data_IF_698393600780
#
_entry.id   IF_698393600780
#
_cell.length_a   1.000
_cell.length_b   1.000
_cell.length_c   1.000
_cell.angle_alpha   90.00
_cell.angle_beta   90.00
_cell.angle_gamma   90.00
#
_symmetry.space_group_name_H-M   'P 1'
#
loop_
_entity.id
_entity.type
_entity.pdbx_description
1 polymer ?
#
# COMPACT_ATOMS: atom_id res chain seq x y z
N UNK A 1 22.85 -27.07 15.82
CA UNK A 1 22.38 -26.22 14.90
C UNK A 1 23.86 -26.69 13.48
N UNK A 2 24.85 -26.19 13.87
CA UNK A 2 26.36 -26.59 13.53
C UNK A 2 25.96 -28.32 13.88
N UNK A 3 25.51 -28.94 14.40
CA UNK A 3 25.53 -31.13 14.05
C UNK A 3 25.07 -31.38 13.13
N UNK A 4 24.21 -30.82 13.00
CA UNK A 4 22.69 -31.13 12.46
C UNK A 4 23.05 -30.52 10.66
N UNK A 5 23.69 -29.29 10.50
CA UNK A 5 24.43 -28.60 9.42
C UNK A 5 25.19 -30.19 8.72
N UNK A 6 26.16 -30.12 9.67
CA UNK A 6 27.73 -31.60 9.15
C UNK A 6 26.66 -32.62 9.07
N UNK A 7 25.56 -32.96 9.71
CA UNK A 7 24.80 -34.19 9.48
C UNK A 7 24.27 -34.71 7.99
N UNK A 8 24.13 -33.24 7.63
CA UNK A 8 23.23 -33.37 6.14
C UNK A 8 24.58 -32.87 5.20
N UNK A 9 25.07 -32.36 5.30
CA UNK A 9 26.31 -32.57 4.17
C UNK A 9 26.89 -33.53 4.07
N UNK A 10 27.41 -34.48 5.12
CA UNK A 10 28.07 -35.39 5.22
C UNK A 10 27.20 -37.02 4.15
N UNK A 11 25.99 -36.45 4.65
CA UNK A 11 24.85 -37.45 3.73
C UNK A 11 24.93 -37.06 2.26
N UNK A 12 25.03 -35.86 1.95
CA UNK A 12 24.99 -35.39 0.32
C UNK A 12 25.88 -35.68 -0.40
N UNK A 13 27.54 -35.64 0.80
CA UNK A 13 28.38 -36.07 -0.12
C UNK A 13 28.97 -37.83 -0.10
N UNK A 14 28.02 -38.75 0.50
CA UNK A 14 27.90 -39.87 0.46
C UNK A 14 27.22 -39.82 -0.61
N UNK A 15 26.06 -39.71 -1.18
CA UNK A 15 25.01 -40.08 -2.50
C UNK A 15 26.53 -39.56 -3.49
N UNK A 16 26.93 -38.33 -3.68
CA UNK A 16 27.62 -38.11 -4.59
C UNK A 16 28.75 -38.50 -4.96
N UNK A 17 29.23 -39.35 -3.76
CA UNK A 17 30.39 -40.61 -4.24
C UNK A 17 29.80 -41.86 -4.64
N UNK A 18 28.52 -42.14 -4.38
CA UNK A 18 27.46 -43.30 -4.77
C UNK A 18 27.20 -42.96 -6.26
N UNK A 19 26.84 -42.15 -6.82
CA UNK A 19 26.61 -41.54 -7.96
C UNK A 19 27.90 -41.69 -8.80
N UNK A 20 28.89 -41.04 -8.29
CA UNK A 20 29.81 -41.60 -9.41
C UNK A 20 30.55 -42.67 -9.71
N UNK A 21 30.20 -43.32 -7.65
CA UNK A 21 31.20 -44.69 -8.29
C UNK A 21 30.45 -45.96 -9.11
N UNK A 22 28.35 -45.21 -9.12
CA UNK A 22 28.23 -46.72 -9.73
C UNK A 22 27.61 -46.69 -11.55
N UNK A 23 28.29 -44.69 -11.68
CA UNK A 23 28.51 -44.30 -13.18
C UNK A 23 29.71 -45.02 -13.78
N UNK A 24 31.45 -45.26 -12.75
CA UNK A 24 32.18 -45.56 -13.23
C UNK A 24 32.63 -46.96 -13.85
N UNK A 25 31.50 -47.88 -13.32
CA UNK A 25 30.92 -49.80 -13.16
C UNK A 25 30.18 -49.46 -14.05
N UNK A 26 29.42 -48.97 -14.65
CA UNK A 26 28.75 -49.05 -15.93
C UNK A 26 27.17 -50.09 -15.51
N UNK A 27 26.85 -49.71 -13.70
CA UNK A 27 25.66 -50.66 -13.42
C UNK A 27 24.76 -49.14 -13.52
N UNK A 28 24.13 -49.39 -14.71
CA UNK A 28 22.69 -48.38 -14.92
C UNK A 28 21.67 -50.09 -15.24
N UNK A 29 21.31 -50.47 -14.16
CA UNK A 29 19.87 -51.24 -14.62
C UNK A 29 18.49 -50.62 -15.63
N UNK A 30 18.38 -51.26 -16.35
CA UNK A 30 17.04 -50.27 -17.26
C UNK A 30 15.83 -50.15 -16.31
N UNK A 31 15.74 -49.87 -14.95
CA UNK A 31 14.81 -49.19 -15.14
C UNK A 31 15.13 -47.71 -14.97
N UNK A 32 13.92 -46.95 -15.99
CA UNK A 32 13.43 -46.03 -15.91
C UNK A 32 13.45 -45.26 -14.83
N UNK A 33 14.12 -44.98 -13.70
CA UNK A 33 14.27 -44.11 -12.59
C UNK A 33 14.22 -42.49 -13.31
N UNK A 34 13.32 -41.71 -13.40
CA UNK A 34 12.99 -40.74 -13.14
C UNK A 34 14.15 -39.81 -12.52
N UNK A 35 15.23 -39.35 -13.36
CA UNK A 35 16.05 -38.81 -12.29
C UNK A 35 15.87 -37.39 -11.98
N UNK A 36 16.64 -36.95 -10.49
CA UNK A 36 16.36 -35.53 -10.60
C UNK A 36 16.22 -34.70 -11.88
N UNK A 37 15.33 -33.90 -11.93
CA UNK A 37 15.26 -32.76 -13.43
C UNK A 37 16.74 -32.04 -13.36
N UNK A 38 17.45 -31.77 -13.90
CA UNK A 38 18.30 -30.14 -14.18
C UNK A 38 18.28 -29.21 -13.10
N UNK A 39 17.15 -28.94 -13.00
CA UNK A 39 16.67 -27.79 -12.29
C UNK A 39 16.50 -28.48 -10.45
N UNK A 40 16.03 -29.79 -10.14
CA UNK A 40 16.08 -30.00 -9.02
C UNK A 40 17.65 -30.54 -8.26
N UNK A 41 18.39 -30.98 -9.47
CA UNK A 41 19.83 -30.57 -8.81
C UNK A 41 20.41 -29.24 -8.57
N UNK A 42 20.47 -28.62 -9.55
CA UNK A 42 20.69 -27.44 -9.28
C UNK A 42 20.68 -26.93 -7.83
N UNK A 43 19.02 -26.98 -7.85
CA UNK A 43 18.59 -26.45 -6.33
C UNK A 43 18.86 -26.91 -5.54
N UNK A 44 19.39 -28.26 -5.09
CA UNK A 44 20.20 -29.07 -4.48
C UNK A 44 21.69 -28.56 -4.49
N UNK A 45 22.06 -28.82 -5.21
CA UNK A 45 23.60 -27.76 -5.65
C UNK A 45 23.72 -26.26 -4.93
N UNK A 46 22.59 -25.92 -4.84
CA UNK A 46 22.64 -24.41 -4.27
C UNK A 46 23.13 -24.36 -2.77
N UNK A 47 23.89 -23.37 -2.56
CA UNK A 47 24.47 -22.76 -1.15
C UNK A 47 23.23 -22.25 -0.53
N UNK A 48 22.72 -23.13 0.21
CA UNK A 48 22.01 -22.69 1.16
C UNK A 48 22.49 -21.57 2.57
N UNK A 49 22.12 -20.81 2.38
CA UNK A 49 22.74 -19.69 3.67
C UNK A 49 21.23 -20.14 4.87
N UNK A 50 21.92 -20.96 5.87
CA UNK A 50 20.90 -21.62 6.89
C UNK A 50 21.45 -20.61 8.03
N UNK A 51 22.16 -19.74 7.90
CA UNK A 51 22.13 -18.60 9.00
C UNK A 51 20.44 -18.51 9.53
N UNK A 52 20.35 -17.69 10.65
CA UNK A 52 19.46 -17.12 10.88
C UNK A 52 18.99 -16.16 10.00
N UNK A 53 19.86 -15.31 9.94
CA UNK A 53 19.33 -14.08 8.58
C UNK A 53 19.11 -14.45 7.35
N UNK A 54 19.78 -15.65 7.21
CA UNK A 54 19.73 -16.57 5.66
C UNK A 54 18.19 -17.34 5.60
N UNK A 55 18.01 -17.63 6.31
CA UNK A 55 16.98 -18.48 6.76
C UNK A 55 15.38 -17.14 6.69
N UNK A 56 15.63 -16.05 7.57
CA UNK A 56 14.83 -14.93 7.43
C UNK A 56 14.54 -14.02 6.30
N UNK A 57 16.12 -14.44 5.33
CA UNK A 57 15.85 -13.40 4.02
C UNK A 57 15.43 -14.53 2.54
N UNK A 58 15.17 -15.87 3.05
CA UNK A 58 14.85 -16.59 2.44
C UNK A 58 12.73 -17.18 2.38
N UNK A 59 12.37 -16.62 3.69
CA UNK A 59 11.25 -16.96 4.37
C UNK A 59 10.41 -15.57 3.29
N UNK A 60 11.31 -14.22 3.50
CA UNK A 60 10.86 -13.49 3.23
C UNK A 60 10.51 -13.24 1.59
N UNK A 61 11.35 -13.61 1.17
CA UNK A 61 11.57 -14.06 -0.29
C UNK A 61 10.23 -14.64 -0.79
N UNK A 62 10.23 -16.36 0.15
CA UNK A 62 9.00 -16.80 -0.54
C UNK A 62 7.85 -16.46 -0.09
N UNK A 63 7.71 -15.24 0.83
CA UNK A 63 6.28 -14.87 1.62
C UNK A 63 6.06 -13.99 0.30
N UNK A 64 6.97 -13.15 -0.42
CA UNK A 64 7.00 -11.96 -1.54
C UNK A 64 6.93 -12.75 -2.64
N UNK A 65 6.99 -14.18 -3.16
CA UNK A 65 6.77 -14.89 -4.28
C UNK A 65 5.39 -15.04 -4.52
N UNK A 66 4.84 -15.87 -3.07
CA UNK A 66 3.73 -15.68 -2.95
C UNK A 66 2.70 -14.94 -3.08
N UNK A 67 3.08 -14.07 -2.16
CA UNK A 67 2.40 -12.67 -2.32
C UNK A 67 1.87 -12.10 -4.15
N UNK A 68 2.54 -12.08 -4.41
CA UNK A 68 2.86 -11.64 -5.92
C UNK A 68 2.35 -12.66 -6.57
N UNK A 69 2.28 -13.86 -6.41
CA UNK A 69 1.37 -14.73 -7.71
C UNK A 69 0.15 -14.93 -7.23
N UNK A 70 -0.08 -14.89 -5.80
CA UNK A 70 -2.06 -14.37 -5.45
C UNK A 70 -2.30 -13.12 -5.93
N UNK A 71 -1.68 -11.88 -6.12
CA UNK A 71 -2.03 -10.84 -6.94
C UNK A 71 -1.97 -10.79 -8.72
N UNK A 72 -1.66 -12.16 -9.44
CA UNK A 72 -1.09 -12.32 -10.59
C UNK A 72 -2.68 -11.71 -11.29
N UNK A 73 -2.58 -11.24 -12.45
CA UNK A 73 -3.49 -11.58 -13.42
C UNK A 73 -3.70 -12.67 -14.29
N UNK A 74 -5.32 -13.36 -13.74
CA UNK A 74 -5.36 -14.45 -14.39
C UNK A 74 -6.45 -14.42 -15.90
N UNK A 75 -5.54 -13.92 -17.02
CA UNK A 75 -6.55 -13.82 -18.09
C UNK A 75 -7.74 -15.04 -18.59
N UNK A 76 -7.69 -16.12 -18.06
CA UNK A 76 -8.46 -17.24 -18.54
C UNK A 76 -10.04 -16.58 -17.54
N UNK A 77 -9.46 -16.41 -15.96
CA UNK A 77 -10.51 -15.76 -15.43
C UNK A 77 -11.82 -15.15 -15.81
N UNK A 78 -10.95 -13.59 -16.03
CA UNK A 78 -11.26 -12.55 -17.12
C UNK A 78 -12.49 -13.10 -18.12
N UNK A 79 -11.90 -13.83 -19.23
CA UNK A 79 -12.93 -14.45 -20.45
C UNK A 79 -13.90 -14.93 -19.92
N UNK A 80 -13.72 -15.93 -19.02
CA UNK A 80 -14.70 -16.88 -18.56
C UNK A 80 -15.82 -15.90 -17.83
N UNK A 81 -15.98 -15.17 -16.81
CA UNK A 81 -17.11 -14.78 -15.90
C UNK A 81 -17.02 -13.10 -16.46
N UNK A 82 -16.07 -12.70 -17.33
CA UNK A 82 -16.56 -11.33 -17.63
C UNK A 82 -15.60 -10.14 -16.18
N UNK A 83 -14.97 -9.40 -16.59
CA UNK A 83 -14.45 -8.19 -16.33
C UNK A 83 -14.80 -7.86 -14.27
N UNK A 84 -15.99 -8.06 -14.34
CA UNK A 84 -16.44 -7.24 -13.03
C UNK A 84 -16.72 -8.40 -11.85
N UNK A 85 -17.27 -9.82 -12.75
CA UNK A 85 -17.03 -10.55 -11.84
C UNK A 85 -16.26 -10.97 -11.47
N UNK A 86 -15.27 -11.47 -12.54
CA UNK A 86 -13.72 -11.79 -12.24
C UNK A 86 -12.98 -11.01 -11.07
N UNK A 87 -12.63 -9.42 -10.97
CA UNK A 87 -12.40 -8.55 -10.16
C UNK A 87 -13.23 -8.83 -8.50
N UNK A 88 -14.43 -8.98 -8.88
CA UNK A 88 -15.18 -9.38 -7.61
C UNK A 88 -14.86 -10.67 -6.76
N UNK A 89 -14.20 -11.83 -7.33
CA UNK A 89 -13.96 -12.73 -7.10
C UNK A 89 -12.38 -12.93 -6.20
N UNK A 90 -11.52 -11.47 -7.21
CA UNK A 90 -10.37 -11.36 -6.45
C UNK A 90 -10.41 -10.48 -5.34
N UNK A 91 -11.73 -9.30 -5.17
CA UNK A 91 -11.68 -8.66 -3.86
C UNK A 91 -11.86 -9.59 -2.71
N UNK A 92 -12.87 -10.48 -2.63
CA UNK A 92 -13.51 -10.90 -2.03
C UNK A 92 -12.63 -11.73 -1.59
N UNK A 93 -11.77 -12.79 -2.30
CA UNK A 93 -10.63 -13.95 -1.99
C UNK A 93 -10.02 -12.96 -0.88
N UNK A 94 -9.58 -11.89 -0.90
CA UNK A 94 -8.89 -10.96 -0.41
C UNK A 94 -9.18 -10.15 0.88
N UNK A 95 -10.52 -10.82 1.75
CA UNK A 95 -11.58 -10.21 2.52
C UNK A 95 -12.09 -8.87 2.23
N UNK A 96 -12.02 -8.51 1.28
CA UNK A 96 -12.65 -7.41 0.52
C UNK A 96 -13.90 -8.13 0.44
N UNK A 97 -14.67 -6.28 -0.07
CA UNK A 97 -16.41 -6.63 -0.47
C UNK A 97 -16.53 -5.84 -1.60
N UNK A 98 -17.58 -6.10 -2.04
CA UNK A 98 -17.92 -5.36 -3.92
C UNK A 98 -19.49 -5.35 -3.43
N UNK A 99 -20.31 -4.22 -4.12
CA UNK A 99 -21.19 -3.81 -4.66
C UNK A 99 -21.51 -3.78 -5.76
N UNK A 100 -22.56 -4.40 -6.39
CA UNK A 100 -23.00 -4.20 -7.74
C UNK A 100 -24.29 -3.40 -7.87
N UNK A 101 -24.13 -2.87 -9.40
CA UNK A 101 -25.34 -1.83 -9.50
C UNK A 101 -26.61 -2.41 -9.32
N UNK A 102 -27.77 -1.23 -8.55
CA UNK A 102 -28.80 -1.60 -8.50
C UNK A 102 -29.23 -2.85 -6.78
N UNK A 103 -27.95 -2.69 -6.36
CA UNK A 103 -27.95 -4.20 -5.25
C UNK A 103 -27.48 -3.39 -4.08
N UNK A 104 -28.45 -3.37 -2.91
CA UNK A 104 -28.19 -2.35 -1.29
C UNK A 104 -26.71 -2.91 -0.99
N UNK A 105 -26.60 -4.42 -1.05
CA UNK A 105 -25.74 -5.20 -0.40
C UNK A 105 -24.51 -5.46 -0.76
N UNK A 106 -23.54 -5.46 0.27
CA UNK A 106 -22.22 -5.29 -0.17
C UNK A 106 -22.06 -7.17 -0.17
N UNK A 107 -21.18 -7.96 -1.04
CA UNK A 107 -20.69 -9.23 -1.23
C UNK A 107 -19.72 -9.04 -0.49
N UNK A 108 -19.34 -9.95 0.64
CA UNK A 108 -18.18 -10.50 1.39
C UNK A 108 -17.29 -12.01 1.79
N UNK A 109 -16.57 -12.58 2.01
CA UNK A 109 -16.52 -14.04 2.03
C UNK A 109 -16.84 -14.04 3.81
N UNK A 110 -17.76 -15.27 4.09
CA UNK A 110 -18.24 -15.30 4.91
C UNK A 110 -17.06 -16.06 6.09
N UNK A 111 -17.87 -16.19 7.25
CA UNK A 111 -16.34 -16.86 8.60
C UNK A 111 -15.93 -18.57 8.16
N UNK A 112 -17.33 -18.86 6.96
CA UNK A 112 -17.16 -20.27 6.48
C UNK A 112 -16.51 -20.47 5.24
N UNK A 113 -16.00 -19.18 4.81
CA UNK A 113 -14.89 -18.85 3.37
C UNK A 113 -16.27 -19.50 2.01
N UNK A 114 -17.39 -18.97 2.48
CA UNK A 114 -18.35 -19.06 1.48
C UNK A 114 -18.50 -17.39 0.77
N UNK A 115 -18.27 -17.57 -0.31
CA UNK A 115 -18.65 -16.64 -1.19
C UNK A 115 -20.11 -16.23 -2.10
N UNK A 116 -20.82 -15.63 -1.64
CA UNK A 116 -22.41 -15.77 -2.39
C UNK A 116 -22.57 -15.30 -3.71
N UNK A 117 -21.18 -15.25 -4.42
CA UNK A 117 -20.91 -14.56 -6.02
C UNK A 117 -21.14 -15.74 -6.47
N UNK A 118 -21.69 -15.09 -7.60
CA UNK A 118 -22.02 -16.37 -8.97
C UNK A 118 -20.52 -16.91 -9.49
N UNK A 119 -20.47 -18.59 -9.89
CA UNK A 119 -19.43 -18.67 -10.32
C UNK A 119 -19.95 -18.87 -11.93
N UNK A 120 -20.65 -18.41 -12.58
CA UNK A 120 -20.82 -18.29 -13.91
C UNK A 120 -20.96 -16.96 -14.18
N UNK A 121 -20.82 -16.42 -15.55
CA UNK A 121 -21.06 -15.05 -15.50
C UNK A 121 -22.53 -14.78 -15.60
N UNK A 122 -22.79 -13.84 -15.45
CA UNK A 122 -24.01 -13.29 -15.22
C UNK A 122 -24.31 -11.67 -16.16
N UNK A 123 -25.04 -11.54 -17.14
CA UNK A 123 -25.33 -10.56 -17.75
C UNK A 123 -25.67 -9.46 -17.14
N UNK A 124 -25.63 -7.93 -16.84
CA UNK A 124 -26.40 -6.99 -16.48
C UNK A 124 -25.45 -6.90 -14.86
N UNK A 125 -24.52 -7.46 -14.36
CA UNK A 125 -24.14 -7.61 -12.96
C UNK A 125 -22.98 -6.93 -13.71
N UNK A 126 -22.94 -5.36 -12.94
CA UNK A 126 -21.79 -4.55 -13.41
C UNK A 126 -21.37 -4.26 -12.01
N UNK A 127 -19.95 -3.77 -11.55
CA UNK A 127 -19.49 -3.35 -9.95
C UNK A 127 -19.76 -1.92 -10.27
N UNK A 128 -20.41 -1.17 -8.88
CA UNK A 128 -20.50 0.22 -8.55
C UNK A 128 -19.72 0.77 -7.54
N UNK A 129 -19.30 -0.22 -6.16
CA UNK A 129 -18.35 0.09 -5.35
C UNK A 129 -17.26 -1.30 -4.53
N UNK A 130 -15.76 -0.96 -4.71
CA UNK A 130 -15.26 -2.12 -3.91
C UNK A 130 -14.85 -1.22 -3.04
N UNK A 131 -14.65 -2.26 -1.95
CA UNK A 131 -14.10 -1.99 -0.37
C UNK A 131 -13.10 -2.87 -0.13
N UNK A 132 -11.55 -2.65 -0.52
CA UNK A 132 -10.75 -3.18 -0.22
C UNK A 132 -9.85 -2.77 1.74
N UNK A 133 -10.56 -2.27 2.17
CA UNK A 133 -9.94 -1.64 3.59
C UNK A 133 -9.51 -2.67 4.17
N UNK A 134 -8.00 -2.59 5.15
CA UNK A 134 -7.01 -3.76 5.49
C UNK A 134 -6.96 -4.66 4.61
N UNK A 135 -7.24 -4.73 3.69
CA UNK A 135 -6.57 -5.82 2.42
C UNK A 135 -4.87 -5.63 1.82
N UNK A 136 -4.46 -6.38 1.60
CA UNK A 136 -3.23 -6.51 1.30
C UNK A 136 -3.15 -6.39 -0.59
N UNK A 137 -3.54 -5.59 -0.86
CA UNK A 137 -3.52 -4.98 -2.39
C UNK A 137 -2.21 -4.12 -2.49
N UNK A 138 -1.23 -4.05 -3.94
CA UNK A 138 -0.31 -4.06 -4.19
C UNK A 138 -1.04 -3.21 -5.55
N UNK A 139 -0.07 -2.78 -6.27
CA UNK A 139 -0.24 -2.13 -7.70
C UNK A 139 0.13 -3.23 -8.53
N UNK A 140 0.06 -4.53 -8.44
CA UNK A 140 0.10 -4.98 -9.40
C UNK A 140 -1.43 -5.82 -9.39
N UNK A 141 -1.94 -5.65 -7.89
CA UNK A 141 -3.57 -6.35 -7.84
C UNK A 141 -4.30 -5.76 -8.64
N UNK A 142 -4.27 -4.05 -9.12
CA UNK A 142 -4.84 -3.43 -10.00
C UNK A 142 -5.00 -3.70 -11.05
N UNK A 143 -3.82 -4.64 -11.48
CA UNK A 143 -4.14 -5.23 -12.94
C UNK A 143 -5.44 -6.08 -13.61
N UNK A 144 -6.06 -6.72 -12.11
CA UNK A 144 -7.34 -7.43 -11.85
C UNK A 144 -8.42 -6.45 -12.10
N UNK A 145 -8.57 -4.94 -12.07
CA UNK A 145 -9.73 -3.87 -11.97
C UNK A 145 -9.74 -3.64 -13.20
N UNK A 146 -9.86 -4.20 -14.55
CA UNK A 146 -9.98 -3.84 -16.09
C UNK A 146 -11.40 -3.49 -16.07
N UNK A 147 -11.42 -2.58 -17.12
CA UNK A 147 -12.51 -2.39 -17.74
C UNK A 147 -14.18 -2.13 -17.09
N UNK A 148 -13.93 -1.87 -16.11
CA UNK A 148 -15.01 -1.69 -14.90
C UNK A 148 -15.81 -0.20 -15.26
N UNK A 149 -16.68 0.14 -16.32
CA UNK A 149 -17.48 1.24 -16.60
C UNK A 149 -17.91 1.68 -15.93
N UNK A 150 -19.04 1.50 -14.79
CA UNK A 150 -19.99 1.28 -13.41
C UNK A 150 -19.80 2.14 -12.49
N UNK A 151 -17.84 2.10 -12.22
CA UNK A 151 -17.22 1.89 -10.96
C UNK A 151 -17.16 3.29 -10.39
N UNK A 152 -17.81 3.69 -9.46
CA UNK A 152 -17.97 5.07 -8.23
C UNK A 152 -17.40 4.90 -7.17
N UNK A 153 -17.20 3.80 -6.24
CA UNK A 153 -16.80 4.04 -4.90
C UNK A 153 -15.41 3.03 -5.16
N UNK A 154 -14.36 3.79 -4.38
CA UNK A 154 -13.35 2.81 -4.10
C UNK A 154 -13.08 2.95 -2.31
N UNK A 155 -12.50 2.62 -1.74
CA UNK A 155 -12.25 2.26 -0.65
C UNK A 155 -10.78 1.54 -0.50
N UNK A 156 -9.44 1.82 -0.17
CA UNK A 156 -8.33 0.99 0.45
C UNK A 156 -7.74 1.91 1.75
N UNK A 157 -8.37 1.90 2.59
CA UNK A 157 -8.50 2.51 3.69
C UNK A 157 -7.23 1.16 4.45
N UNK A 158 -6.10 2.11 5.45
CA UNK A 158 -5.50 0.88 5.71
C UNK A 158 -4.49 0.35 5.09
N UNK A 159 -4.71 0.32 4.01
CA UNK A 159 -3.89 -0.77 2.95
C UNK A 159 -2.50 -0.74 3.15
N UNK A 160 -1.62 -0.96 3.65
CA UNK A 160 -0.45 -1.28 3.93
C UNK A 160 0.52 -1.49 2.43
N UNK A 161 0.27 -1.69 1.28
CA UNK A 161 0.49 -1.90 0.29
C UNK A 161 0.76 -0.96 -0.91
N UNK A 162 -0.38 -0.10 -0.64
CA UNK A 162 -0.64 0.97 -1.42
C UNK A 162 0.26 2.43 -1.25
N UNK A 163 1.07 2.41 -2.29
CA UNK A 163 2.12 2.96 -2.57
C UNK A 163 2.03 4.57 -3.77
N UNK A 164 2.86 5.19 -4.04
CA UNK A 164 2.95 6.15 -4.90
C UNK A 164 2.50 5.30 -6.49
N UNK A 165 2.96 4.13 -6.78
CA UNK A 165 2.80 3.38 -8.04
C UNK A 165 1.45 3.26 -8.40
N UNK A 166 0.75 2.47 -7.05
CA UNK A 166 -0.63 2.16 -7.26
C UNK A 166 -1.22 3.58 -6.94
N UNK A 167 -1.14 4.47 -6.61
CA UNK A 167 -1.78 5.66 -7.26
C UNK A 167 -1.84 5.97 -8.80
N UNK A 168 -0.69 6.23 -9.23
CA UNK A 168 -0.65 6.43 -10.50
C UNK A 168 -1.46 5.38 -11.30
N UNK A 169 -2.01 4.03 -11.10
CA UNK A 169 -2.85 3.40 -12.11
C UNK A 169 -4.24 3.60 -11.88
N UNK A 170 -4.52 4.45 -10.53
CA UNK A 170 -6.10 4.36 -10.45
C UNK A 170 -6.44 5.54 -11.77
N UNK A 171 -5.48 6.23 -13.05
CA UNK A 171 -5.85 6.39 -14.29
C UNK A 171 -6.73 6.04 -14.95
N UNK A 172 -6.95 4.36 -14.67
CA UNK A 172 -7.42 3.60 -15.66
C UNK A 172 -9.30 4.34 -14.92
N UNK A 173 -9.54 4.28 -14.18
CA UNK A 173 -10.56 5.09 -13.59
C UNK A 173 -11.33 6.16 -13.87
N UNK A 174 -10.15 6.81 -14.61
CA UNK A 174 -10.52 8.29 -14.74
C UNK A 174 -11.95 9.33 -15.11
N UNK A 175 -12.79 7.91 -15.26
CA UNK A 175 -13.74 8.88 -15.97
C UNK A 175 -15.22 8.31 -15.78
N UNK A 176 -14.81 7.29 -14.54
CA UNK A 176 -16.04 6.68 -13.55
C UNK A 176 -16.22 6.66 -11.99
N UNK A 177 -14.68 7.23 -11.64
CA UNK A 177 -14.69 7.53 -10.14
C UNK A 177 -15.00 7.96 -9.38
N UNK A 178 -15.89 8.14 -8.17
CA UNK A 178 -16.90 9.73 -8.23
C UNK A 178 -16.26 9.49 -5.98
N UNK A 179 -16.13 8.59 -5.82
CA UNK A 179 -15.32 8.71 -4.37
C UNK A 179 -13.91 7.75 -4.31
N UNK A 180 -12.82 8.10 -3.30
CA UNK A 180 -12.10 7.53 -3.38
C UNK A 180 -11.98 8.05 -1.93
N UNK A 181 -11.42 6.20 -0.83
CA UNK A 181 -10.71 6.92 0.43
C UNK A 181 -9.64 5.68 0.47
N UNK A 182 -8.33 6.74 1.05
CA UNK A 182 -6.97 6.30 0.84
C UNK A 182 -6.24 6.21 2.60
N UNK A 183 -7.35 6.41 3.46
CA UNK A 183 -6.66 6.62 4.74
C UNK A 183 -5.98 5.86 5.29
N UNK A 184 -5.24 5.92 5.84
CA UNK A 184 -3.92 5.48 6.70
C UNK A 184 -3.20 5.01 5.98
N UNK A 185 -2.83 4.96 4.86
CA UNK A 185 -1.98 4.43 3.74
C UNK A 185 -0.78 5.10 3.79
N UNK A 186 0.13 4.49 4.57
CA UNK A 186 1.63 4.87 4.72
C UNK A 186 2.48 4.81 4.15
N UNK A 187 2.29 4.23 2.81
CA UNK A 187 3.24 4.46 1.69
C UNK A 187 3.02 5.25 0.38
N UNK A 188 2.00 6.13 0.92
CA UNK A 188 1.63 6.86 -0.07
C UNK A 188 2.41 8.30 0.69
N UNK A 189 2.81 8.82 -0.75
CA UNK A 189 3.50 10.35 -0.40
C UNK A 189 3.12 11.14 -1.10
N UNK A 190 3.67 12.68 -1.17
CA UNK A 190 3.02 14.43 -1.88
C UNK A 190 2.67 13.72 -3.27
N UNK A 191 3.89 12.78 -3.82
CA UNK A 191 3.23 12.49 -5.80
C UNK A 191 2.62 11.74 -5.97
N UNK A 192 2.50 10.56 -4.68
CA UNK A 192 1.08 9.90 -5.04
C UNK A 192 0.01 10.49 -5.19
N UNK A 193 -0.09 11.22 -4.06
CA UNK A 193 -1.31 12.23 -4.06
C UNK A 193 -1.68 12.82 -5.29
N UNK A 194 -0.66 13.55 -5.74
CA UNK A 194 -0.45 14.75 -6.98
C UNK A 194 -1.12 14.13 -8.25
N UNK A 195 -1.52 12.81 -8.32
CA UNK A 195 -1.46 11.81 -9.24
C UNK A 195 -3.27 11.58 -9.67
N UNK A 196 -4.09 12.35 -8.31
CA UNK A 196 -5.29 12.38 -8.02
C UNK A 196 -6.03 13.39 -9.17
N UNK A 197 -5.37 14.34 -9.68
CA UNK A 197 -5.69 15.03 -10.76
C UNK A 197 -6.37 14.67 -12.04
N UNK A 198 -5.92 13.74 -12.37
CA UNK A 198 -6.27 12.33 -13.49
C UNK A 198 -7.63 12.30 -13.50
N UNK A 199 -8.59 12.16 -12.41
CA UNK A 199 -9.61 11.50 -11.80
C UNK A 199 -10.94 13.15 -12.09
N UNK A 200 -11.22 12.98 -13.21
CA UNK A 200 -11.88 14.22 -13.65
C UNK A 200 -13.28 13.84 -12.79
N UNK A 201 -13.92 12.65 -12.49
CA UNK A 201 -15.52 12.50 -11.92
C UNK A 201 -15.46 12.45 -10.55
N UNK A 202 -14.65 12.84 -9.41
CA UNK A 202 -13.93 12.68 -8.41
C UNK A 202 -14.61 13.81 -8.07
N UNK A 203 -15.84 13.53 -6.79
CA UNK A 203 -16.46 13.97 -6.15
C UNK A 203 -16.47 14.52 -5.04
N UNK A 204 -15.54 12.93 -4.00
CA UNK A 204 -15.49 12.51 -2.90
C UNK A 204 -14.11 11.82 -2.39
N UNK A 205 -13.13 12.54 -1.92
CA UNK A 205 -11.81 12.13 -1.41
C UNK A 205 -11.23 12.13 0.24
N UNK A 206 -11.55 11.14 0.54
CA UNK A 206 -10.55 11.06 2.08
C UNK A 206 -9.07 10.30 2.10
N UNK A 207 -8.64 11.61 3.26
CA UNK A 207 -7.52 11.66 3.43
C UNK A 207 -6.91 11.63 5.35
N UNK A 208 -7.83 10.70 5.84
CA UNK A 208 -7.79 10.50 7.29
C UNK A 208 -6.18 9.60 7.68
N UNK A 209 -5.90 10.13 8.55
CA UNK A 209 -4.58 9.77 9.09
C UNK A 209 -3.10 9.45 8.23
N UNK A 210 -3.18 11.27 7.69
CA UNK A 210 -2.12 10.60 6.52
C UNK A 210 -1.30 11.85 7.02
N UNK A 211 -0.56 11.31 8.49
CA UNK A 211 0.56 12.56 8.62
C UNK A 211 1.63 12.87 8.63
N UNK A 212 2.26 11.45 7.83
CA UNK A 212 3.71 11.43 7.09
C UNK A 212 3.89 12.64 5.29
N UNK A 213 2.86 12.83 5.10
CA UNK A 213 2.76 13.71 3.92
C UNK A 213 3.26 15.13 4.47
N UNK A 214 4.50 15.37 3.88
CA UNK A 214 5.01 16.88 4.03
C UNK A 214 4.11 17.93 3.92
N UNK A 215 3.36 18.20 2.58
CA UNK A 215 2.66 19.06 1.99
C UNK A 215 1.48 18.89 1.69
N UNK A 216 0.58 18.19 2.32
CA UNK A 216 -0.83 17.73 2.10
C UNK A 216 -1.69 19.06 1.93
N UNK A 217 -1.40 20.18 2.94
CA UNK A 217 -2.38 21.45 2.43
C UNK A 217 -2.15 21.89 1.21
N UNK A 218 -0.74 22.04 0.74
CA UNK A 218 -0.64 22.57 -0.64
C UNK A 218 -1.45 21.66 -1.61
N UNK A 219 -1.01 20.15 -1.60
CA UNK A 219 -1.77 19.23 -2.65
C UNK A 219 -3.46 19.34 -2.37
N UNK A 220 -4.04 19.51 -1.27
CA UNK A 220 -5.31 19.92 -0.89
C UNK A 220 -6.21 20.88 -1.68
N UNK A 221 -5.32 22.13 -1.87
CA UNK A 221 -5.03 23.05 -2.03
C UNK A 221 -5.83 23.12 -3.83
N UNK A 222 -4.46 22.28 -4.77
CA UNK A 222 -3.94 22.00 -5.80
C UNK A 222 -5.04 21.44 -6.51
N UNK A 223 -6.07 20.17 -5.59
CA UNK A 223 -6.68 19.17 -6.05
C UNK A 223 -8.33 19.69 -6.01
N UNK A 224 -8.15 20.61 -4.77
CA UNK A 224 -9.28 21.78 -4.72
C UNK A 224 -9.77 22.75 -6.35
N UNK A 225 -8.17 23.16 -6.62
CA UNK A 225 -8.59 24.05 -7.87
C UNK A 225 -8.81 23.03 -8.94
N UNK A 226 -8.35 21.69 -9.43
CA UNK A 226 -8.65 21.40 -9.84
C UNK A 226 -10.15 20.51 -10.24
N UNK A 227 -10.71 19.96 -8.73
CA UNK A 227 -12.09 19.50 -8.66
C UNK A 227 -12.86 20.24 -7.51
N UNK A 228 -13.33 21.92 -8.23
CA UNK A 228 -14.40 22.49 -7.50
C UNK A 228 -15.13 21.87 -6.60
N UNK A 229 -16.13 21.04 -7.26
CA UNK A 229 -17.02 20.26 -6.36
C UNK A 229 -16.53 19.18 -5.62
N UNK A 230 -15.58 18.41 -5.14
CA UNK A 230 -15.22 17.39 -4.67
C UNK A 230 -14.90 18.33 -3.30
N UNK A 231 -15.45 17.10 -2.73
CA UNK A 231 -15.17 17.32 -0.91
C UNK A 231 -14.10 16.18 -0.22
N UNK A 232 -12.76 17.29 0.42
CA UNK A 232 -11.85 16.59 0.80
C UNK A 232 -12.44 16.25 2.61
N UNK A 233 -12.10 15.14 2.71
CA UNK A 233 -12.47 14.92 4.23
C UNK A 233 -11.04 14.21 4.72
N UNK A 234 -11.27 14.59 5.87
CA UNK A 234 -10.08 14.09 7.50
C UNK A 234 -8.60 14.86 7.41
N UNK A 235 -8.81 15.39 6.66
CA UNK A 235 -7.57 16.60 7.10
C UNK A 235 -7.96 16.99 8.55
N UNK A 236 -7.72 16.95 9.31
CA UNK A 236 -7.49 18.12 10.85
C UNK A 236 -6.45 19.23 10.72
N UNK A 237 -6.78 19.93 10.01
CA UNK A 237 -5.83 21.48 9.89
C UNK A 237 -4.92 21.26 11.59
N UNK A 238 -3.49 21.05 11.30
CA UNK A 238 -2.60 20.96 12.62
C UNK A 238 -2.77 22.49 12.97
N UNK A 239 -3.35 23.36 13.87
CA UNK A 239 -3.18 24.76 14.32
C UNK A 239 -2.02 25.51 13.80
N UNK A 240 -2.01 25.94 12.26
CA UNK A 240 -0.77 26.82 11.96
C UNK A 240 -0.21 27.83 13.24
N UNK A 241 0.97 26.85 13.48
CA UNK A 241 1.81 28.16 14.49
C UNK A 241 1.77 29.63 13.92
N UNK A 242 1.22 30.34 14.66
CA UNK A 242 0.71 31.82 14.50
C UNK A 242 2.25 32.50 14.76
N UNK A 243 2.89 32.59 12.91
CA UNK A 243 3.86 33.60 12.58
C UNK A 243 3.23 34.65 13.50
N UNK A 244 3.26 35.09 14.53
CA UNK A 244 3.49 36.58 14.69
C UNK A 244 4.18 37.18 14.04
N UNK A 245 4.06 37.79 13.16
CA UNK A 245 4.81 39.06 12.28
C UNK A 245 4.87 39.91 14.12
N UNK A 246 5.88 40.42 14.31
CA UNK A 246 6.52 41.25 15.27
C UNK A 246 6.56 42.46 14.26
N UNK A 247 5.39 43.14 13.65
CA UNK A 247 5.18 44.50 13.18
C UNK A 247 4.63 45.63 13.43
N UNK A 248 4.46 45.30 14.78
CA UNK A 248 4.06 46.31 15.96
C UNK A 248 4.48 46.87 17.20
N UNK A 249 5.84 46.39 17.00
CA UNK A 249 6.42 47.74 17.99
C UNK A 249 6.71 49.21 17.65
N UNK A 250 5.66 50.16 17.82
CA UNK A 250 5.11 51.48 18.15
C UNK A 250 6.22 51.90 19.06
N UNK A 251 6.85 52.73 18.78
CA UNK A 251 8.01 53.32 20.18
C UNK A 251 7.71 53.31 21.22
N UNK A 252 7.76 53.19 22.63
CA UNK A 252 7.17 53.36 23.92
C UNK A 252 8.00 54.72 24.33
N UNK A 253 6.50 55.54 24.30
CA UNK A 253 7.17 57.30 24.94
C UNK A 253 7.22 56.77 26.39
N UNK A 254 8.81 57.00 27.19
CA UNK A 254 8.35 57.20 27.99
C UNK A 254 8.14 57.95 29.09
N UNK A 255 7.04 58.08 29.73
CA UNK A 255 6.66 59.51 30.45
C UNK A 255 7.53 59.35 32.01
N UNK A 256 8.29 60.04 32.29
CA UNK A 256 8.81 60.34 33.70
C UNK A 256 7.80 60.51 34.56
N UNK A 257 7.70 59.45 35.85
CA UNK A 257 6.92 59.69 36.95
C UNK A 257 7.78 60.84 37.80
N UNK A 258 7.14 61.66 37.53
CA UNK A 258 7.52 62.88 39.19
C UNK A 258 6.86 62.67 40.26
N UNK A 259 7.42 61.95 41.27
CA UNK A 259 6.84 62.16 42.42
C UNK A 259 8.25 62.20 43.82
N UNK A 260 8.85 63.39 43.59
CA UNK A 260 9.93 63.49 44.42
C UNK A 260 9.45 64.45 45.20
N UNK A 261 9.18 63.75 46.90
CA UNK A 261 9.18 64.79 48.22
C UNK A 261 11.02 65.57 48.37
N UNK A 262 10.79 66.35 48.48
CA UNK A 262 11.99 67.13 48.74
C UNK A 262 12.25 66.75 50.21
N UNK A 263 13.49 67.55 50.58
CA UNK A 263 14.04 68.43 51.07
C UNK A 263 15.30 68.62 50.84
N UNK A 264 15.54 69.83 51.45
CA UNK A 264 17.09 70.83 51.70
C UNK A 264 18.14 70.88 51.00
N UNK A 265 18.26 71.48 49.92
CA UNK A 265 19.51 72.84 49.73
C UNK A 265 21.04 72.98 51.21
N UNK A 266 21.94 72.67 50.30
CA UNK A 266 22.79 73.52 51.09
C UNK A 266 23.64 74.09 49.68
N UNK A 267 23.93 75.50 49.82
CA UNK A 267 24.74 76.38 48.92
C UNK A 267 26.27 76.20 49.79
N UNK A 268 27.32 76.30 48.65
CA UNK A 268 28.49 76.56 48.04
C UNK A 268 29.01 77.55 47.38
N UNK A 269 29.60 78.20 47.63
CA UNK A 269 29.73 79.23 47.62
C UNK A 269 30.70 80.02 46.34
N UNK A 270 30.92 80.81 45.20
CA UNK A 270 31.68 81.16 43.99
C UNK A 270 33.09 81.92 45.16
N UNK A 271 34.06 81.34 44.56
CA UNK A 271 35.49 82.26 43.73
C UNK A 271 35.95 81.61 43.01
#
# INVERSE_FOLDING_TARGET
MAALVRTVQLKILQQQKQAIWMSQRGMTSNTKRKGFSLKSMRRLQQDYDISYTGLNRFLQKRLKEEFEKSESFIPERHQFLGPDLATAHFVVAREGSVKFVGNDRWFKEDENKNNFLPNRPVMDMYLEAINCSNTMISYRGLDNFIDLEYLKYLNFSNCHHVDDWFMSRLHQFSETLEFLDISGCKNVTDRGLECLHILKKLQGLKLSDMDHVENLDLIVLLLQERFPDCVIFGIDSKPQKQIETDINSKPQIITEKDSGTKPHLQIKTRT
#
